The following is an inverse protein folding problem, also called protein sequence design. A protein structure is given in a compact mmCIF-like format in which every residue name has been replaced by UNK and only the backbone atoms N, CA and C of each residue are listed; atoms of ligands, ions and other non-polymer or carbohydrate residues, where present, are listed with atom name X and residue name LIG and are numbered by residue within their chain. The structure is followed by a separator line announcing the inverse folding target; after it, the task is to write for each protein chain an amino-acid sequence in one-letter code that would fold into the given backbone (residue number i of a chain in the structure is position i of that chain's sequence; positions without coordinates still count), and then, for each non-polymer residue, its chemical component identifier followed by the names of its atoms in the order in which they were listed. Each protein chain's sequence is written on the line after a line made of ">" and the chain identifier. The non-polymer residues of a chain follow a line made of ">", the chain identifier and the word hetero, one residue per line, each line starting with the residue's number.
data_IF_947951334053
#
_entry.id   IF_947951334053
#
_cell.length_a   1.000
_cell.length_b   1.000
_cell.length_c   1.000
_cell.angle_alpha   90.00
_cell.angle_beta   90.00
_cell.angle_gamma   90.00
#
_symmetry.space_group_name_H-M   'P 1'
#
loop_
_entity.id
_entity.type
_entity.pdbx_description
1 polymer ?
#
# COMPACT_ATOMS: atom_id res chain seq x y z
N UNK A 1 -13.04 16.49 -2.18
CA UNK A 1 -13.47 15.22 -1.49
C UNK A 1 -12.18 14.33 -1.41
N UNK A 2 -11.45 14.26 -2.21
CA UNK A 2 -10.00 13.55 -1.92
C UNK A 2 -9.42 14.30 -0.93
N UNK A 3 -9.47 15.19 -0.74
CA UNK A 3 -8.70 16.57 -0.08
C UNK A 3 -8.66 16.16 1.68
N UNK A 4 -10.08 15.62 2.11
CA UNK A 4 -10.19 14.71 3.38
C UNK A 4 -9.48 14.45 3.65
N UNK A 5 -8.68 14.58 4.71
CA UNK A 5 -7.35 13.20 4.91
C UNK A 5 -8.13 12.26 5.97
N UNK A 6 -9.11 13.10 6.92
CA UNK A 6 -9.97 11.78 7.64
C UNK A 6 -10.47 10.15 6.68
N UNK A 7 -11.09 10.91 5.58
CA UNK A 7 -11.74 10.35 4.62
C UNK A 7 -10.98 9.22 4.03
N UNK A 8 -9.49 10.00 3.62
CA UNK A 8 -8.25 9.35 3.26
C UNK A 8 -7.71 8.39 3.33
N UNK A 9 -7.69 8.89 4.91
CA UNK A 9 -7.19 7.71 6.02
C UNK A 9 -8.00 6.49 6.13
N UNK A 10 -9.12 6.53 6.20
CA UNK A 10 -10.08 5.23 6.39
C UNK A 10 -10.11 4.35 5.26
N UNK A 11 -9.94 4.59 4.30
CA UNK A 11 -10.04 3.76 2.19
C UNK A 11 -8.59 3.60 2.72
N UNK A 12 -7.24 4.05 2.76
CA UNK A 12 -6.30 3.31 2.46
C UNK A 12 -5.94 2.60 3.66
N UNK A 13 -6.61 2.51 5.19
CA UNK A 13 -7.19 1.44 5.77
C UNK A 13 -7.79 -0.03 5.42
N UNK A 14 -8.89 0.52 4.70
CA UNK A 14 -9.54 -0.77 3.98
C UNK A 14 -9.19 -1.04 2.86
N UNK A 15 -8.10 -0.09 2.27
CA UNK A 15 -7.49 -1.17 0.97
C UNK A 15 -6.27 -1.40 1.67
N UNK A 16 -5.90 -1.75 2.54
CA UNK A 16 -4.66 -2.59 2.69
C UNK A 16 -3.31 -1.28 2.22
N UNK A 17 -3.59 -0.29 1.69
CA UNK A 17 -2.46 0.17 1.00
C UNK A 17 -1.51 0.93 1.52
N UNK A 18 -1.34 1.34 3.02
CA UNK A 18 -0.91 1.55 3.91
C UNK A 18 -1.03 3.41 4.31
N UNK A 19 -0.49 3.62 5.76
CA UNK A 19 -1.51 5.23 5.92
C UNK A 19 0.12 5.72 6.51
N UNK A 20 0.20 6.91 7.10
CA UNK A 20 1.21 7.50 7.37
C UNK A 20 1.85 7.42 8.83
N UNK A 21 0.65 7.42 9.39
CA UNK A 21 1.08 6.76 10.82
C UNK A 21 0.87 4.98 10.69
N UNK A 22 2.24 4.40 11.31
CA UNK A 22 1.57 2.94 11.20
C UNK A 22 0.71 2.41 11.97
N UNK A 23 -0.24 2.08 11.61
CA UNK A 23 -1.49 1.57 12.06
C UNK A 23 -0.97 -0.75 12.77
N UNK A 24 -1.15 -0.67 13.74
CA UNK A 24 -1.12 -2.32 14.11
C UNK A 24 -1.71 -3.39 13.21
N UNK A 25 -1.38 -3.71 12.16
CA UNK A 25 -1.77 -4.97 11.72
C UNK A 25 -2.54 -4.60 10.22
N UNK A 26 -2.01 -3.33 9.75
CA UNK A 26 -2.31 -2.68 8.14
C UNK A 26 -0.67 -3.05 7.50
N UNK A 27 -0.75 -3.33 6.07
CA UNK A 27 0.51 -3.41 5.50
C UNK A 27 1.28 -2.24 5.48
N UNK A 28 2.62 -2.73 5.42
CA UNK A 28 3.69 -1.81 5.36
C UNK A 28 4.98 -1.98 5.04
N UNK A 29 5.45 -1.38 4.08
CA UNK A 29 6.95 -1.57 3.62
C UNK A 29 6.27 -1.99 2.20
N UNK A 30 6.90 -3.06 1.92
CA UNK A 30 7.03 -3.44 0.89
C UNK A 30 5.31 -4.32 0.73
N UNK A 31 4.61 -4.75 1.59
CA UNK A 31 2.96 -5.66 1.36
C UNK A 31 2.46 -4.32 0.96
N UNK A 32 2.42 -2.92 1.84
CA UNK A 32 1.53 -2.02 1.01
C UNK A 32 1.35 -1.64 -0.66
N UNK A 33 3.18 -1.62 -0.88
CA UNK A 33 3.45 -1.05 -2.65
C UNK A 33 3.08 -2.35 -3.14
N UNK A 34 2.88 -3.65 -2.78
CA UNK A 34 2.17 -4.92 -3.41
C UNK A 34 0.60 -4.95 -4.06
N UNK A 35 0.09 -4.08 -2.77
CA UNK A 35 -1.41 -4.04 -2.43
C UNK A 35 -1.56 -2.92 -3.54
N UNK A 36 -1.09 -1.54 -3.75
CA UNK A 36 -0.58 -0.59 -4.15
C UNK A 36 -0.94 -1.14 -5.77
N UNK A 37 -0.01 -1.59 -6.00
CA UNK A 37 0.61 -2.07 -7.72
C UNK A 37 -1.11 -3.19 -7.80
N UNK A 38 -1.49 -3.91 -6.90
CA UNK A 38 -2.93 -4.81 -7.80
C UNK A 38 -3.72 -3.45 -7.96
N UNK A 39 -4.16 -2.61 -7.01
CA UNK A 39 -5.28 -1.91 -6.94
C UNK A 39 -5.36 -1.02 -8.03
N UNK A 40 -4.22 -0.53 -8.53
CA UNK A 40 -3.79 0.58 -9.82
C UNK A 40 -3.49 -0.20 -11.33
N UNK A 41 -3.34 -1.32 -11.03
CA UNK A 41 -2.88 -1.95 -12.01
C UNK A 41 -1.63 -1.23 -12.60
N UNK A 42 -0.44 -0.84 -11.75
CA UNK A 42 0.97 -0.59 -11.93
C UNK A 42 1.72 -1.46 -11.48
N UNK A 43 2.98 -1.83 -12.65
CA UNK A 43 4.13 -2.47 -11.86
C UNK A 43 5.23 -1.35 -11.50
N UNK A 44 5.40 -1.79 -9.90
CA UNK A 44 6.20 -0.97 -8.96
C UNK A 44 7.60 -2.26 -8.85
N UNK A 45 8.54 -1.59 -9.56
CA UNK A 45 10.11 -1.77 -9.81
C UNK A 45 10.60 -2.40 -8.43
N UNK A 46 10.03 -1.92 -7.11
CA UNK A 46 10.91 -2.31 -5.75
C UNK A 46 10.22 -3.65 -5.31
N UNK A 47 8.78 -4.15 -5.83
CA UNK A 47 8.17 -5.10 -5.71
C UNK A 47 8.50 -6.90 -6.38
N UNK A 48 9.09 -6.19 -7.98
CA UNK A 48 9.84 -6.91 -8.66
C UNK A 48 10.88 -7.27 -8.56
N UNK A 49 11.82 -6.57 -7.82
CA UNK A 49 13.16 -6.70 -7.09
C UNK A 49 12.70 -7.47 -5.71
N UNK A 50 12.07 -7.05 -5.14
CA UNK A 50 11.63 -7.85 -3.71
C UNK A 50 11.37 -9.91 -4.37
N UNK A 51 10.58 -9.54 -5.21
CA UNK A 51 10.13 -10.67 -5.61
C UNK A 51 11.20 -11.40 -6.62
N UNK A 52 12.17 -10.81 -7.20
CA UNK A 52 13.76 -11.51 -7.75
C UNK A 52 14.64 -12.00 -6.51
N UNK A 53 14.71 -11.43 -5.21
CA UNK A 53 15.36 -11.77 -4.06
C UNK A 53 14.77 -12.76 -3.03
N UNK A 54 13.21 -13.17 -3.29
CA UNK A 54 12.78 -14.10 -2.54
C UNK A 54 12.14 -15.37 -2.94
N UNK A 55 11.95 -15.26 -4.54
CA UNK A 55 11.80 -16.45 -5.25
C UNK A 55 13.05 -17.38 -5.70
#
# INVERSE_FOLDING_TARGET
>A
DLSDEYVMREIREELDIGVLTSVPGCAKGIASKMNIEKLLDVNINCCDKFREITG
#
